data_IF_226428798342
#
_entry.id   IF_226428798342
#
_cell.length_a   1.000
_cell.length_b   1.000
_cell.length_c   1.000
_cell.angle_alpha   90.00
_cell.angle_beta   90.00
_cell.angle_gamma   90.00
#
_symmetry.space_group_name_H-M   'P 1'
#
loop_
_entity.id
_entity.type
_entity.pdbx_description
1 polymer ?
#
# COMPACT_ATOMS: atom_id res chain seq x y z
N UNK A 1 10.21 -11.72 15.25
CA UNK A 1 9.37 -11.83 13.85
C UNK A 1 10.08 -11.95 12.95
N UNK A 2 9.83 -13.14 11.51
CA UNK A 2 10.29 -13.16 10.56
C UNK A 2 9.73 -12.58 9.55
N UNK A 3 10.62 -12.61 8.44
CA UNK A 3 10.28 -11.97 7.15
C UNK A 3 9.51 -12.44 6.24
N UNK A 4 9.00 -13.94 6.47
CA UNK A 4 7.49 -14.41 5.92
C UNK A 4 6.58 -14.28 6.51
N UNK A 5 6.49 -13.78 8.49
CA UNK A 5 5.41 -13.27 8.86
C UNK A 5 4.93 -11.71 8.43
N UNK A 6 6.21 -11.17 8.21
CA UNK A 6 5.43 -9.78 7.84
C UNK A 6 4.87 -9.67 6.47
N UNK A 7 5.81 -10.96 5.05
CA UNK A 7 5.10 -10.76 4.25
C UNK A 7 3.67 -11.56 4.32
N UNK A 8 3.17 -12.21 4.92
CA UNK A 8 2.14 -12.77 4.67
C UNK A 8 0.90 -11.59 5.64
N UNK A 9 1.40 -10.79 6.60
CA UNK A 9 0.60 -9.49 7.17
C UNK A 9 0.72 -8.62 5.66
N UNK A 10 1.93 -8.28 5.06
CA UNK A 10 1.40 -7.61 3.54
C UNK A 10 0.08 -8.17 2.88
N UNK A 11 0.11 -9.30 2.64
CA UNK A 11 -0.57 -9.96 1.55
C UNK A 11 -1.95 -10.34 2.13
N UNK A 12 -2.14 -9.91 3.32
CA UNK A 12 -3.20 -10.05 3.88
C UNK A 12 -4.51 -8.42 4.44
N UNK A 13 -3.55 -7.85 3.58
CA UNK A 13 -4.09 -6.14 3.52
C UNK A 13 -4.20 -5.64 5.62
N UNK A 14 -2.99 -6.69 6.49
CA UNK A 14 -2.69 -6.07 8.06
C UNK A 14 -1.06 -5.23 7.88
N UNK A 15 -0.92 -4.79 7.14
CA UNK A 15 0.59 -3.86 6.58
C UNK A 15 0.41 -3.54 5.51
N UNK A 16 1.16 -1.89 5.47
CA UNK A 16 1.08 -1.40 4.46
C UNK A 16 3.09 -1.86 3.96
N UNK A 17 2.73 -1.65 2.47
CA UNK A 17 4.25 -1.66 1.97
C UNK A 17 5.53 -0.66 2.82
N UNK A 18 5.20 0.35 2.92
CA UNK A 18 5.85 1.43 3.81
C UNK A 18 6.17 0.28 5.23
N UNK A 19 5.58 -0.11 6.48
CA UNK A 19 5.71 -0.87 7.64
C UNK A 19 6.17 -1.95 7.22
N UNK A 20 6.36 -2.94 5.86
CA UNK A 20 7.02 -4.17 5.65
C UNK A 20 8.30 -3.67 5.26
N UNK A 21 8.69 -2.75 4.31
CA UNK A 21 10.15 -1.89 4.80
C UNK A 21 10.75 -1.25 5.71
N UNK A 22 10.25 -1.17 6.92
CA UNK A 22 10.19 -0.52 7.86
C UNK A 22 11.04 -1.63 9.15
N UNK A 23 10.26 -2.86 9.06
CA UNK A 23 10.07 -4.21 9.51
C UNK A 23 11.00 -5.43 8.82
N UNK A 24 11.22 -5.10 7.86
CA UNK A 24 12.42 -6.18 7.21
C UNK A 24 13.40 -5.73 6.79
N UNK A 25 13.42 -4.36 6.11
CA UNK A 25 14.42 -3.68 5.17
C UNK A 25 14.15 -3.83 3.67
N UNK A 26 13.32 -3.97 3.77
CA UNK A 26 12.73 -5.07 1.97
C UNK A 26 12.30 -4.20 1.14
N UNK A 27 13.23 -3.53 -0.01
CA UNK A 27 12.30 -2.55 -0.28
C UNK A 27 11.35 -3.34 -1.70
N UNK A 28 10.08 -2.41 -2.17
CA UNK A 28 9.20 -2.98 -2.62
C UNK A 28 9.31 -3.87 -3.71
N UNK A 29 10.30 -3.93 -4.55
CA UNK A 29 10.83 -5.20 -5.47
C UNK A 29 10.68 -6.31 -4.95
N UNK A 30 11.54 -6.24 -3.42
CA UNK A 30 12.19 -7.83 -2.94
C UNK A 30 11.02 -8.26 -2.15
N UNK A 31 10.24 -7.01 -1.93
CA UNK A 31 8.10 -7.94 -1.03
C UNK A 31 7.79 -8.76 -2.18
N UNK A 32 7.88 -8.03 -3.79
CA UNK A 32 6.80 -8.18 -4.79
C UNK A 32 7.48 -9.93 -4.89
N UNK A 33 8.93 -10.26 -4.94
CA UNK A 33 9.77 -11.25 -5.62
C UNK A 33 9.51 -12.55 -4.11
N UNK A 34 9.76 -11.73 -2.79
CA UNK A 34 9.37 -12.65 -1.52
C UNK A 34 8.12 -13.32 -1.73
N UNK A 35 6.77 -12.28 -1.74
CA UNK A 35 5.41 -12.97 -1.95
C UNK A 35 5.33 -14.14 -3.15
N UNK A 36 5.99 -13.81 -3.71
CA UNK A 36 5.88 -15.26 -5.74
C UNK A 36 6.56 -16.11 -4.82
N UNK A 37 7.56 -16.09 -4.34
CA UNK A 37 8.27 -17.17 -3.67
C UNK A 37 7.25 -18.02 -2.71
N UNK A 38 6.37 -17.30 -1.71
CA UNK A 38 5.36 -17.36 -0.53
C UNK A 38 3.99 -18.12 -1.57
N UNK A 39 4.17 -17.99 -2.99
CA UNK A 39 2.36 -18.14 -3.37
C UNK A 39 1.63 -17.20 -2.84
N UNK A 40 1.73 -16.23 -2.59
CA UNK A 40 1.06 -15.18 -2.00
C UNK A 40 0.85 -14.25 -2.81
N UNK A 41 -0.57 -13.22 -2.63
CA UNK A 41 -1.34 -12.95 -3.64
C UNK A 41 -0.59 -11.32 -3.25
N UNK A 42 -0.03 -10.58 -3.99
CA UNK A 42 -0.34 -8.69 -4.14
C UNK A 42 -1.45 -8.37 -3.32
N UNK A 43 -1.71 -7.83 -1.94
CA UNK A 43 -2.78 -7.38 -1.70
C UNK A 43 -3.61 -5.97 -2.68
N UNK A 44 -4.75 -5.98 -2.76
CA UNK A 44 -5.58 -4.81 -4.02
C UNK A 44 -5.07 -3.63 -2.98
N UNK A 45 -4.38 -2.53 -3.34
CA UNK A 45 -4.18 -0.94 -3.02
C UNK A 45 -5.45 -0.58 -1.82
N UNK A 46 -5.10 -0.90 -0.50
CA UNK A 46 -6.22 -0.34 0.27
C UNK A 46 -6.27 1.27 0.24
N UNK A 47 -7.42 1.42 -0.51
CA UNK A 47 -8.11 3.28 -0.17
C UNK A 47 -8.55 3.39 0.72
N UNK A 48 -8.75 2.47 1.56
CA UNK A 48 -9.17 2.37 3.37
C UNK A 48 -8.14 2.61 3.89
N UNK A 49 -8.14 4.04 4.67
CA UNK A 49 -7.28 4.39 5.52
C UNK A 49 -7.16 5.80 5.34
N UNK A 50 -5.73 6.15 5.66
CA UNK A 50 -5.46 8.45 6.19
C UNK A 50 -4.75 8.01 4.37
N UNK A 51 -4.10 7.45 3.15
CA UNK A 51 -3.53 7.69 2.31
C UNK A 51 -4.52 7.65 1.59
N UNK A 52 -6.01 6.75 1.61
CA UNK A 52 -6.46 6.90 0.74
C UNK A 52 -8.18 8.31 1.19
N UNK A 53 -8.03 8.49 1.66
CA UNK A 53 -8.56 9.90 2.52
C UNK A 53 -7.75 11.05 1.91
N UNK A 54 -6.57 10.91 2.08
CA UNK A 54 -6.06 12.30 0.99
C UNK A 54 -5.73 12.22 -0.21
N UNK A 55 -5.94 10.74 -1.04
CA UNK A 55 -6.07 10.68 -2.54
C UNK A 55 -7.27 11.23 -2.51
N UNK A 56 -8.29 11.05 -1.86
CA UNK A 56 -9.71 11.00 -2.18
C UNK A 56 -9.83 13.16 -2.22
N UNK A 57 -9.15 13.42 -1.09
CA UNK A 57 -9.56 14.81 -0.50
C UNK A 57 -8.84 15.56 -1.83
N UNK A 58 -7.34 15.48 -2.22
CA UNK A 58 -6.88 15.64 -3.53
C UNK A 58 -7.32 16.05 -4.81
N UNK A 59 -8.42 14.79 -4.68
CA UNK A 59 -8.94 14.59 -5.70
C UNK A 59 -10.25 15.75 -6.39
N UNK A 60 -10.92 15.65 -5.13
CA UNK A 60 -11.91 16.73 -4.71
C UNK A 60 -11.29 18.04 -4.80
N UNK A 61 -10.46 18.00 -4.10
CA UNK A 61 -9.74 19.40 -4.02
C UNK A 61 -9.82 20.00 -5.84
N UNK A 62 -9.23 18.56 -6.55
CA UNK A 62 -8.23 19.01 -7.97
C UNK A 62 -9.75 19.56 -8.95
N UNK A 63 -10.60 18.83 -8.56
CA UNK A 63 -12.70 18.63 -9.22
C UNK A 63 -12.77 19.91 -9.30
N UNK A 64 -12.93 21.14 -7.88
CA UNK A 64 -13.40 22.22 -7.85
C UNK A 64 -12.41 23.11 -8.36
N UNK A 65 -11.27 23.02 -8.38
CA UNK A 65 -10.41 23.88 -9.01
C UNK A 65 -10.68 24.03 -10.41
N UNK A 66 -11.01 22.66 -11.29
CA UNK A 66 -11.13 22.79 -12.46
C UNK A 66 -12.80 22.98 -12.85
N UNK A 67 -13.74 22.85 -11.72
CA UNK A 67 -14.96 23.46 -12.11
C UNK A 67 -14.97 25.27 -11.72
N UNK A 68 -13.96 25.79 -11.05
CA UNK A 68 -13.90 27.71 -10.48
C UNK A 68 -13.09 28.07 -11.80
N UNK A 69 -12.16 27.53 -12.91
CA UNK A 69 -11.56 27.73 -14.11
C UNK A 69 -12.47 27.47 -15.20
N UNK A 70 -13.43 27.58 -15.54
CA UNK A 70 -15.04 27.39 -16.04
C UNK A 70 -15.86 28.40 -16.07
#
# INVERSE_FOLDING_TARGET
MTIDDALRAYASGHSSAKETKERTGLDYAQVLDGLGRLNLRVPPPAFDGPDGDALRESADRFTAFLKQAR
#
